data_IF_182007313678
#
_entry.id   IF_182007313678
#
_cell.length_a   1.000
_cell.length_b   1.000
_cell.length_c   1.000
_cell.angle_alpha   90.00
_cell.angle_beta   90.00
_cell.angle_gamma   90.00
#
_symmetry.space_group_name_H-M   'P 1'
#
loop_
_entity.id
_entity.type
_entity.pdbx_description
1 polymer ?
#
# COMPACT_ATOMS: atom_id res chain seq x y z
N UNK A 1 -53.49 43.79 12.36
CA UNK A 1 -53.13 43.02 12.75
C UNK A 1 -51.93 42.10 11.79
N UNK A 2 -51.05 42.39 11.33
CA UNK A 2 -50.21 41.72 10.44
C UNK A 2 -49.33 40.55 11.36
N UNK A 3 -49.49 39.21 11.30
CA UNK A 3 -48.18 38.16 11.82
C UNK A 3 -47.67 37.95 10.79
N UNK A 4 -46.27 38.40 11.35
CA UNK A 4 -45.04 37.92 10.60
C UNK A 4 -45.22 36.53 10.55
N UNK A 5 -44.44 35.94 10.08
CA UNK A 5 -44.54 34.40 9.62
C UNK A 5 -42.57 34.60 9.55
N UNK A 6 -42.01 33.96 10.74
CA UNK A 6 -40.48 33.49 10.68
C UNK A 6 -40.10 32.41 10.12
N UNK A 7 -39.61 32.17 8.65
CA UNK A 7 -39.34 31.01 8.56
C UNK A 7 -37.96 31.04 8.93
N UNK A 8 -37.55 30.02 9.81
CA UNK A 8 -36.33 29.58 10.13
C UNK A 8 -35.53 28.59 9.27
N UNK A 9 -34.83 28.90 8.29
CA UNK A 9 -34.29 28.08 7.90
C UNK A 9 -32.61 27.58 8.05
N UNK A 10 -33.03 26.34 8.72
CA UNK A 10 -32.32 25.43 9.80
C UNK A 10 -31.32 24.92 8.31
N UNK A 11 -30.53 25.78 8.07
CA UNK A 11 -28.90 25.13 7.63
C UNK A 11 -28.46 23.72 8.09
N UNK A 12 -28.84 23.07 7.66
CA UNK A 12 -28.23 21.64 8.01
C UNK A 12 -26.60 21.73 7.59
N UNK A 13 -25.77 21.79 8.33
CA UNK A 13 -23.84 22.20 8.50
C UNK A 13 -23.96 20.50 8.48
N UNK A 14 -23.52 19.77 7.19
CA UNK A 14 -23.27 18.50 7.42
C UNK A 14 -21.72 19.12 7.91
N UNK A 15 -21.61 18.44 9.56
CA UNK A 15 -20.78 18.20 10.34
C UNK A 15 -19.95 16.66 9.20
N UNK A 16 -19.08 16.86 8.63
CA UNK A 16 -17.79 16.09 7.87
C UNK A 16 -17.54 15.01 8.85
N UNK A 17 -17.97 14.16 9.74
CA UNK A 17 -17.11 13.91 10.59
C UNK A 17 -16.10 12.96 10.16
N UNK A 18 -14.49 13.48 10.51
CA UNK A 18 -13.65 12.72 10.19
C UNK A 18 -13.90 11.12 10.09
N UNK A 19 -13.59 10.31 9.31
CA UNK A 19 -13.91 9.02 9.27
C UNK A 19 -13.07 8.06 10.04
N UNK A 20 -12.97 7.74 11.67
CA UNK A 20 -12.39 7.12 12.07
C UNK A 20 -11.94 6.20 11.39
N UNK A 21 -10.72 5.09 11.75
CA UNK A 21 -9.69 4.11 11.23
C UNK A 21 -10.63 2.92 12.07
N UNK A 22 -11.25 2.21 10.41
CA UNK A 22 -12.21 0.87 11.27
C UNK A 22 -11.57 -0.28 10.72
N UNK A 23 -11.94 -1.39 11.35
CA UNK A 23 -11.68 -2.42 11.09
C UNK A 23 -12.09 -3.14 9.39
N UNK A 24 -10.89 -3.27 8.76
CA UNK A 24 -11.19 -3.50 7.22
C UNK A 24 -12.98 -4.69 7.10
N UNK A 25 -13.26 -4.46 6.47
CA UNK A 25 -14.14 -6.11 5.74
C UNK A 25 -13.25 -7.37 5.87
N UNK A 26 -14.03 -8.11 6.68
CA UNK A 26 -12.86 -9.54 6.28
C UNK A 26 -12.69 -9.77 4.48
N UNK A 27 -11.15 -10.09 4.22
CA UNK A 27 -10.78 -10.17 2.75
C UNK A 27 -11.13 -8.72 1.84
N UNK A 28 -11.81 -8.31 2.47
CA UNK A 28 -11.73 -6.99 1.28
C UNK A 28 -10.56 -6.31 0.93
N UNK A 29 -9.75 -6.76 1.54
CA UNK A 29 -7.63 -6.15 0.93
C UNK A 29 -7.09 -7.57 0.28
N UNK A 30 -7.50 -8.34 -0.82
CA UNK A 30 -7.13 -9.14 -0.90
C UNK A 30 -4.98 -9.23 -1.55
N UNK A 31 -4.74 -7.95 -1.69
CA UNK A 31 -3.41 -7.89 -2.03
C UNK A 31 -2.72 -7.49 -0.65
N UNK A 32 -3.04 -7.63 0.50
CA UNK A 32 -2.27 -7.25 1.88
C UNK A 32 -1.71 -8.55 1.92
N UNK A 33 -0.69 -7.95 2.14
CA UNK A 33 0.71 -8.68 2.81
C UNK A 33 1.28 -8.12 4.07
N UNK A 34 1.65 -9.20 5.19
CA UNK A 34 2.23 -8.64 6.21
C UNK A 34 3.69 -9.52 6.05
N UNK A 35 4.62 -8.64 6.05
CA UNK A 35 6.37 -9.23 6.36
C UNK A 35 6.67 -9.23 7.90
N UNK A 36 7.46 -10.31 7.85
CA UNK A 36 7.75 -10.79 9.25
C UNK A 36 9.00 -11.62 9.14
N UNK A 37 9.60 -11.51 9.85
CA UNK A 37 11.15 -12.65 10.11
C UNK A 37 11.18 -13.00 11.42
N UNK A 38 12.25 -13.21 11.95
CA UNK A 38 12.86 -13.77 13.48
C UNK A 38 12.52 -13.25 14.47
N UNK A 39 12.41 -11.58 14.35
CA UNK A 39 11.82 -10.72 15.43
C UNK A 39 10.58 -10.62 15.61
N UNK A 40 10.17 -9.53 16.69
CA UNK A 40 9.04 -8.70 16.91
C UNK A 40 8.34 -7.76 15.84
N UNK A 41 9.39 -7.37 15.13
CA UNK A 41 8.69 -6.40 13.73
C UNK A 41 8.39 -7.20 12.66
N UNK A 42 7.04 -6.30 12.44
CA UNK A 42 6.50 -6.87 11.24
C UNK A 42 6.16 -5.14 10.34
N UNK A 43 6.08 -5.60 8.84
CA UNK A 43 5.91 -4.12 8.27
C UNK A 43 4.75 -4.94 7.22
N UNK A 44 4.14 -3.96 6.87
CA UNK A 44 2.79 -4.17 5.53
C UNK A 44 3.62 -4.20 4.24
N UNK A 45 2.66 -4.54 3.04
CA UNK A 45 3.21 -5.03 1.66
C UNK A 45 2.06 -5.06 1.00
N UNK A 46 2.34 -4.95 -0.61
CA UNK A 46 0.92 -5.03 -1.30
C UNK A 46 1.38 -6.12 -2.55
N UNK A 47 0.63 -7.01 -2.58
CA UNK A 47 0.96 -8.22 -3.47
C UNK A 47 0.76 -7.69 -4.94
N UNK A 48 1.36 -7.41 -5.85
CA UNK A 48 1.41 -6.65 -7.47
C UNK A 48 0.94 -7.75 -8.63
N UNK A 49 1.56 -8.97 -8.27
CA UNK A 49 1.41 -10.22 -9.10
C UNK A 49 1.69 -11.55 -8.46
N UNK A 50 1.59 -12.45 -8.85
CA UNK A 50 1.36 -14.12 -8.18
C UNK A 50 3.31 -14.06 -7.63
N UNK A 51 3.82 -13.42 -7.95
CA UNK A 51 5.58 -13.67 -7.46
C UNK A 51 5.52 -12.26 -6.64
N UNK A 52 5.30 -10.88 -6.87
CA UNK A 52 6.09 -9.72 -6.32
C UNK A 52 5.02 -8.81 -5.68
N UNK A 53 5.78 -8.53 -4.20
CA UNK A 53 5.29 -7.69 -3.45
C UNK A 53 6.01 -6.28 -3.49
N UNK A 54 5.64 -5.26 -3.18
CA UNK A 54 6.30 -4.00 -3.01
C UNK A 54 5.97 -3.68 -1.54
N UNK A 55 6.52 -2.89 -1.21
CA UNK A 55 7.24 -2.53 0.38
C UNK A 55 7.88 -0.81 0.63
N UNK A 56 7.71 -0.77 1.29
CA UNK A 56 8.54 0.86 1.40
C UNK A 56 10.32 -0.05 1.97
N UNK A 57 11.32 0.96 1.36
CA UNK A 57 12.39 0.27 2.11
C UNK A 57 12.80 0.35 3.54
N UNK A 58 12.12 1.13 4.37
CA UNK A 58 11.78 1.44 6.16
C UNK A 58 11.47 0.38 6.83
N UNK A 59 10.67 -0.52 5.80
CA UNK A 59 10.49 -1.97 6.60
C UNK A 59 11.83 -2.90 6.76
N UNK A 60 12.56 -2.60 7.69
CA UNK A 60 14.06 -3.19 7.32
C UNK A 60 13.98 -4.86 8.01
N UNK A 61 12.86 -5.28 8.76
CA UNK A 61 12.61 -6.96 8.73
C UNK A 61 13.23 -7.73 6.79
N UNK A 62 12.63 -7.17 6.19
CA UNK A 62 12.99 -7.85 4.84
C UNK A 62 13.82 -8.34 4.33
N UNK A 63 14.57 -9.36 5.04
CA UNK A 63 15.79 -10.66 4.40
C UNK A 63 15.38 -11.57 4.17
N UNK A 64 16.33 -12.78 4.17
CA UNK A 64 16.15 -14.01 3.59
C UNK A 64 15.65 -14.77 4.96
N UNK A 65 14.95 -14.27 5.90
CA UNK A 65 14.70 -14.93 6.47
C UNK A 65 13.02 -14.63 7.13
N UNK A 66 13.07 -13.73 6.08
CA UNK A 66 11.66 -12.80 5.83
C UNK A 66 10.18 -13.79 5.61
N UNK A 67 9.14 -13.86 6.08
CA UNK A 67 8.08 -14.43 5.64
C UNK A 67 6.48 -13.51 4.71
N UNK A 68 6.35 -14.01 3.78
CA UNK A 68 5.39 -12.89 3.49
C UNK A 68 4.09 -13.90 3.68
N UNK A 69 3.06 -13.48 4.52
CA UNK A 69 1.59 -14.11 4.91
C UNK A 69 0.70 -13.31 4.54
N UNK A 70 0.29 -14.03 3.15
CA UNK A 70 -1.01 -13.26 2.53
C UNK A 70 -2.24 -14.01 3.24
N UNK A 71 -3.12 -13.12 2.74
CA UNK A 71 -4.41 -13.86 2.61
C UNK A 71 -5.13 -13.74 4.46
N UNK A 72 -4.48 -13.02 5.37
CA UNK A 72 -4.39 -12.89 6.44
C UNK A 72 -6.03 -11.44 6.50
N UNK A 73 -6.45 -11.67 7.92
CA UNK A 73 -7.20 -10.47 8.59
C UNK A 73 -7.26 -10.13 9.82
N UNK A 74 -7.53 -11.62 10.52
CA UNK A 74 -7.52 -11.46 11.99
C UNK A 74 -6.02 -12.34 12.55
N UNK A 75 -4.29 -11.56 12.91
CA UNK A 75 -3.25 -12.21 12.99
C UNK A 75 -3.62 -13.07 14.08
N UNK A 76 -4.70 -13.17 15.03
CA UNK A 76 -5.03 -13.68 16.08
C UNK A 76 -5.62 -15.31 16.34
N UNK A 77 -6.11 -15.05 14.69
CA UNK A 77 -7.19 -16.61 13.93
C UNK A 77 -6.59 -17.33 13.02
N UNK A 78 -7.06 -18.55 13.21
CA UNK A 78 -6.69 -19.46 11.97
C UNK A 78 -7.45 -19.17 10.97
N UNK A 79 -7.86 -18.30 9.82
CA UNK A 79 -8.56 -17.96 8.96
C UNK A 79 -9.29 -19.27 7.63
N UNK A 80 -8.15 -19.70 7.59
CA UNK A 80 -8.11 -20.97 6.52
C UNK A 80 -8.12 -20.70 4.98
N UNK A 81 -7.47 -18.97 4.63
CA UNK A 81 -7.36 -18.35 3.85
C UNK A 81 -5.71 -17.86 3.25
N UNK A 82 -5.21 -18.23 4.92
CA UNK A 82 -3.30 -17.55 4.97
C UNK A 82 -2.76 -18.56 4.09
N UNK A 83 -1.78 -18.07 3.14
CA UNK A 83 -0.40 -18.11 2.73
C UNK A 83 0.47 -17.67 2.74
N UNK A 84 1.78 -18.78 3.80
CA UNK A 84 2.63 -18.09 4.60
C UNK A 84 3.90 -19.07 3.14
N UNK A 85 4.10 -17.53 2.43
CA UNK A 85 5.56 -18.18 1.69
C UNK A 85 6.54 -17.38 1.48
N UNK A 86 8.01 -17.99 1.86
CA UNK A 86 9.46 -17.55 2.14
C UNK A 86 9.78 -16.49 0.97
N UNK A 87 10.43 -15.32 1.50
CA UNK A 87 11.29 -14.49 0.77
C UNK A 87 12.39 -14.71 0.01
N UNK A 88 12.44 -14.69 -1.38
CA UNK A 88 13.57 -15.39 -2.36
C UNK A 88 14.74 -14.38 -2.59
N UNK A 89 13.83 -13.09 -2.66
CA UNK A 89 14.72 -11.88 -3.03
C UNK A 89 14.22 -10.56 -2.21
N UNK A 90 15.09 -9.66 -2.06
CA UNK A 90 14.99 -8.36 -1.24
C UNK A 90 15.60 -7.23 -2.33
N UNK A 91 15.55 -6.26 -3.36
CA UNK A 91 15.44 -5.64 -4.18
C UNK A 91 15.22 -3.75 -3.96
N UNK A 92 16.18 -3.78 -3.21
CA UNK A 92 15.51 -1.71 -2.88
C UNK A 92 15.80 -1.48 -4.38
N UNK A 93 15.12 -0.13 -4.64
CA UNK A 93 15.31 0.67 -5.26
C UNK A 93 16.53 1.77 -5.04
N UNK A 94 16.97 1.87 -6.39
CA UNK A 94 18.86 2.20 -6.44
C UNK A 94 19.27 3.26 -7.00
N UNK A 95 19.74 4.43 -6.72
CA UNK A 95 20.39 4.36 -5.19
C UNK A 95 19.56 4.99 -4.14
N UNK A 96 19.38 4.20 -3.04
CA UNK A 96 18.69 4.60 -2.05
C UNK A 96 19.11 5.28 -1.39
N UNK A 97 18.34 7.10 -1.89
CA UNK A 97 18.66 8.61 -0.57
C UNK A 97 17.16 8.38 -0.14
N UNK A 98 17.48 8.39 0.94
CA UNK A 98 16.12 8.69 2.10
C UNK A 98 16.15 10.22 2.23
N UNK A 99 15.45 11.12 1.80
CA UNK A 99 13.80 10.29 1.41
C UNK A 99 13.06 9.77 0.32
N UNK A 100 14.14 9.94 -0.60
CA UNK A 100 13.87 10.31 -1.85
C UNK A 100 13.12 8.70 -2.68
N UNK A 101 13.44 8.23 -2.29
CA UNK A 101 13.27 6.76 -3.19
C UNK A 101 13.15 5.50 -2.38
N UNK A 102 11.88 5.68 -1.08
CA UNK A 102 11.75 4.39 -0.35
C UNK A 102 10.93 3.74 -0.87
N UNK A 103 11.41 2.92 -1.57
CA UNK A 103 10.70 1.24 -2.54
C UNK A 103 11.71 0.27 -2.22
N UNK A 104 10.62 -0.62 -2.20
CA UNK A 104 11.63 -2.25 -2.12
C UNK A 104 10.62 -3.20 -2.79
N UNK A 105 11.23 -3.63 -3.73
CA UNK A 105 10.82 -5.21 -4.55
C UNK A 105 11.16 -6.11 -3.76
N UNK A 106 10.20 -7.03 -2.97
CA UNK A 106 10.47 -8.49 -3.03
C UNK A 106 9.88 -9.30 -3.62
N UNK A 107 10.81 -10.77 -3.75
CA UNK A 107 10.05 -11.64 -5.04
C UNK A 107 9.66 -12.93 -3.44
N UNK A 108 8.85 -13.60 -4.22
CA UNK A 108 8.35 -14.77 -3.42
C UNK A 108 9.27 -15.85 -3.94
N UNK A 109 9.36 -16.67 -2.95
CA UNK A 109 9.96 -18.10 -2.96
C UNK A 109 9.42 -19.45 -4.09
N UNK A 110 8.33 -19.26 -4.33
CA UNK A 110 7.00 -19.80 -4.97
C UNK A 110 5.91 -18.70 -5.02
N UNK A 111 4.80 -19.32 -6.19
CA UNK A 111 3.72 -18.21 -6.65
C UNK A 111 2.88 -17.81 -5.83
N UNK A 112 2.33 -16.64 -5.26
CA UNK A 112 0.85 -17.10 -4.45
C UNK A 112 -0.09 -17.56 -5.68
N UNK A 113 -0.89 -18.63 -4.49
CA UNK A 113 -1.77 -18.76 -5.70
C UNK A 113 -3.18 -18.26 -5.34
N UNK A 114 -3.85 -17.57 -6.34
CA UNK A 114 -4.85 -16.68 -6.04
C UNK A 114 -6.17 -17.27 -6.00
N UNK A 115 -6.58 -17.05 -5.02
CA UNK A 115 -7.69 -17.08 -4.62
C UNK A 115 -9.11 -15.88 -4.20
N UNK A 116 -10.08 -15.52 -3.45
CA UNK A 116 -10.87 -14.77 -3.46
C UNK A 116 -9.92 -13.56 -2.22
N UNK A 117 -9.17 -14.45 -0.96
CA UNK A 117 -9.11 -14.04 -0.19
C UNK A 117 -7.47 -13.52 -0.72
N UNK A 118 -6.87 -13.76 -1.83
CA UNK A 118 -5.52 -13.43 -2.16
C UNK A 118 -5.35 -12.89 -3.80
N UNK A 119 -5.29 -11.56 -3.94
CA UNK A 119 -5.45 -11.32 -5.13
C UNK A 119 -4.50 -9.82 -5.57
N UNK A 120 -3.63 -9.66 -6.68
CA UNK A 120 -2.80 -8.71 -6.72
C UNK A 120 -3.43 -7.59 -7.04
N UNK A 121 -3.43 -6.13 -6.27
CA UNK A 121 -3.57 -4.49 -6.42
C UNK A 121 -2.73 -4.27 -8.19
N UNK A 122 -3.28 -3.85 -8.94
CA UNK A 122 -2.92 -3.21 -10.25
C UNK A 122 -2.32 -2.02 -9.85
N UNK A 123 -0.93 -2.28 -10.36
CA UNK A 123 0.15 -0.78 -10.19
C UNK A 123 -0.99 0.62 -10.88
N UNK A 124 -0.48 1.33 -10.75
CA UNK A 124 -1.03 2.88 -10.86
C UNK A 124 -1.10 3.27 -12.62
N UNK A 125 -2.16 3.25 -13.22
CA UNK A 125 -2.25 3.93 -14.75
C UNK A 125 -1.58 5.27 -14.75
N UNK A 126 -2.06 6.31 -13.65
CA UNK A 126 -2.02 7.64 -13.65
C UNK A 126 -1.71 7.38 -12.11
N UNK A 127 -0.80 8.88 -12.23
CA UNK A 127 -0.71 9.38 -10.80
C UNK A 127 -1.55 10.09 -9.83
N UNK A 128 -2.27 10.09 -8.59
CA UNK A 128 -3.19 10.75 -7.93
C UNK A 128 -3.51 12.25 -8.01
N UNK A 129 -4.55 12.80 -7.72
CA UNK A 129 -4.49 13.77 -7.65
C UNK A 129 -5.38 14.79 -6.66
N UNK A 130 -4.94 15.65 -5.59
CA UNK A 130 -4.65 16.18 -4.67
C UNK A 130 -6.87 16.42 -4.63
N UNK A 131 -7.42 15.96 -3.79
CA UNK A 131 -9.31 15.55 -3.46
C UNK A 131 -9.46 14.26 -3.66
N UNK A 132 -8.47 13.44 -4.68
CA UNK A 132 -8.60 11.67 -4.61
C UNK A 132 -8.96 11.13 -3.30
N UNK A 133 -10.16 10.43 -3.50
CA UNK A 133 -10.40 9.75 -2.26
C UNK A 133 -9.67 8.13 -2.47
N UNK A 134 -8.74 8.02 -1.20
CA UNK A 134 -7.97 7.02 -1.50
C UNK A 134 -8.32 6.04 0.26
N UNK A 135 -8.02 4.86 0.00
CA UNK A 135 -8.12 4.14 1.81
C UNK A 135 -6.53 3.99 1.58
N UNK A 136 -6.23 3.64 2.97
CA UNK A 136 -5.06 3.15 3.91
C UNK A 136 -5.55 2.00 4.14
N UNK A 137 -4.84 0.98 4.21
CA UNK A 137 -4.80 -0.47 4.76
C UNK A 137 -3.63 -1.09 5.71
N UNK A 138 -3.37 -1.91 6.46
CA UNK A 138 -2.36 -2.09 7.19
C UNK A 138 -2.55 -2.75 8.60
N UNK A 139 -1.50 -3.12 9.60
CA UNK A 139 -1.82 -3.49 10.91
C UNK A 139 -0.74 -2.93 12.04
N UNK A 140 -0.68 -1.56 11.40
CA UNK A 140 -0.29 -0.56 12.30
C UNK A 140 -1.26 0.22 13.48
N UNK A 141 -0.18 0.62 13.99
CA UNK A 141 -1.22 1.27 15.49
C UNK A 141 -2.31 2.75 14.66
N UNK A 142 -3.04 2.50 15.37
CA UNK A 142 -3.97 3.67 15.10
C UNK A 142 -4.47 4.77 16.16
N UNK A 143 -3.65 4.61 16.76
CA UNK A 143 -2.94 5.00 18.69
C UNK A 143 -2.33 6.42 18.86
N UNK A 144 -2.46 7.21 19.20
CA UNK A 144 -1.36 8.41 19.95
C UNK A 144 -0.47 7.74 20.89
N UNK A 145 0.77 7.39 20.68
CA UNK A 145 1.77 7.36 21.79
C UNK A 145 1.23 5.28 22.24
N UNK A 146 0.67 4.79 21.25
CA UNK A 146 0.61 3.39 21.44
C UNK A 146 0.81 2.60 20.35
N UNK A 147 2.70 1.40 21.03
CA UNK A 147 2.79 1.18 19.65
C UNK A 147 2.44 -0.37 19.32
N UNK A 148 1.11 -0.73 19.85
CA UNK A 148 0.63 -1.83 19.89
C UNK A 148 -0.24 -1.98 18.04
N UNK A 149 0.36 -3.22 17.46
CA UNK A 149 -0.16 -3.15 16.45
C UNK A 149 -1.44 -3.98 16.75
N UNK A 150 -2.81 -3.75 15.87
CA UNK A 150 -3.96 -4.23 15.98
C UNK A 150 -4.07 -6.05 15.22
N UNK A 151 -4.57 -6.80 15.89
CA UNK A 151 -4.97 -8.21 15.28
C UNK A 151 -5.63 -8.13 13.66
N UNK A 152 -6.73 -7.45 13.78
CA UNK A 152 -7.39 -6.94 12.93
C UNK A 152 -6.82 -5.88 11.86
N UNK A 153 -7.28 -6.35 10.41
CA UNK A 153 -6.96 -5.68 9.40
C UNK A 153 -7.28 -4.14 9.75
N UNK A 154 -6.54 -3.02 9.72
CA UNK A 154 -7.40 -1.91 9.85
C UNK A 154 -7.31 -1.22 8.48
N UNK A 155 -8.59 -0.44 7.85
CA UNK A 155 -9.16 0.38 6.84
C UNK A 155 -9.05 2.15 7.21
N UNK A 156 -8.57 3.14 6.72
CA UNK A 156 -8.98 4.72 6.78
C UNK A 156 -8.93 4.99 5.15
N UNK A 157 -10.03 5.80 5.46
CA UNK A 157 -10.74 6.62 4.37
C UNK A 157 -9.87 8.40 4.59
N UNK A 158 -8.84 8.18 3.38
CA UNK A 158 -7.96 9.68 3.57
C UNK A 158 -7.93 10.38 1.89
N UNK A 159 -7.97 11.64 1.82
CA UNK A 159 -7.86 12.41 0.33
C UNK A 159 -6.49 12.73 0.48
N UNK A 160 -6.15 12.29 -1.37
CA UNK A 160 -4.99 12.62 -1.55
C UNK A 160 -4.66 14.76 -1.00
N UNK A 161 -3.43 14.92 -0.42
CA UNK A 161 -3.70 16.30 -0.21
C UNK A 161 -2.72 17.04 -1.33
N UNK A 162 -3.00 18.47 -1.77
CA UNK A 162 -1.57 19.07 -2.51
C UNK A 162 -0.29 19.07 -1.87
N UNK A 163 0.25 19.06 -2.96
CA UNK A 163 2.21 18.63 -3.19
C UNK A 163 2.80 19.42 -2.35
N UNK A 164 2.36 21.16 -2.43
CA UNK A 164 2.77 22.56 -1.71
C UNK A 164 2.17 22.45 -0.11
N UNK A 165 0.92 21.82 0.36
CA UNK A 165 0.75 22.33 1.60
C UNK A 165 1.91 20.93 2.52
N UNK A 166 1.98 19.91 1.52
CA UNK A 166 2.40 18.96 2.37
C UNK A 166 3.65 19.30 2.32
N UNK A 167 4.60 19.80 1.49
CA UNK A 167 5.59 20.17 1.47
C UNK A 167 6.34 21.14 2.22
N UNK A 168 5.38 22.12 2.86
CA UNK A 168 5.31 23.15 3.15
C UNK A 168 5.11 22.57 5.19
N UNK A 169 4.08 21.25 5.21
CA UNK A 169 4.53 21.12 6.51
C UNK A 169 5.17 20.14 7.54
N UNK A 170 6.29 19.62 6.25
CA UNK A 170 7.15 19.02 7.13
C UNK A 170 8.84 19.47 7.01
N UNK A 171 9.44 19.81 8.16
CA UNK A 171 10.71 19.93 8.67
C UNK A 171 11.45 19.94 6.97
N UNK A 172 12.43 21.27 6.84
CA UNK A 172 13.02 21.51 5.83
C UNK A 172 14.55 20.65 5.62
N UNK A 173 14.67 19.63 6.74
CA UNK A 173 15.55 18.13 6.28
C UNK A 173 14.79 16.92 5.47
N UNK A 174 13.47 16.75 5.59
CA UNK A 174 12.50 16.03 4.56
C UNK A 174 12.81 16.94 3.04
N UNK A 175 13.40 16.36 2.14
CA UNK A 175 13.72 17.04 0.94
C UNK A 175 12.63 16.53 0.20
N UNK A 176 11.55 17.39 -0.23
CA UNK A 176 10.25 16.79 -0.93
C UNK A 176 10.45 16.50 -2.33
N UNK A 177 9.94 15.40 -2.69
CA UNK A 177 10.36 14.75 -4.31
C UNK A 177 9.05 14.81 -4.95
N UNK A 178 9.36 14.75 -6.59
CA UNK A 178 8.17 14.22 -7.29
C UNK A 178 7.37 12.82 -6.71
N UNK A 179 8.69 11.86 -6.56
CA UNK A 179 8.21 10.77 -6.28
C UNK A 179 7.65 10.34 -4.29
N UNK A 180 7.22 11.06 -4.01
CA UNK A 180 6.40 11.50 -3.17
C UNK A 180 4.97 11.79 -2.95
N UNK A 181 3.84 11.26 -2.52
CA UNK A 181 2.51 11.64 -2.55
C UNK A 181 2.42 11.62 -0.59
N UNK A 182 1.52 13.17 -0.66
CA UNK A 182 0.74 12.85 1.01
C UNK A 182 -0.63 12.54 0.75
N UNK A 183 -1.24 11.71 1.94
CA UNK A 183 -2.18 11.49 2.28
C UNK A 183 -2.92 11.38 3.54
N UNK A 184 -4.06 12.09 3.61
CA UNK A 184 -4.91 12.24 4.76
C UNK A 184 -5.31 13.51 5.10
N UNK A 185 -6.25 14.00 6.27
CA UNK A 185 -6.65 14.73 6.94
C UNK A 185 -6.07 15.06 8.44
N UNK A 186 -6.53 16.54 8.59
CA UNK A 186 -5.69 16.82 10.33
C UNK A 186 -6.84 16.86 11.15
N UNK A 187 -7.02 15.20 11.29
CA UNK A 187 -7.96 14.86 12.40
C UNK A 187 -6.95 13.88 13.76
N UNK A 188 -7.02 13.77 14.92
CA UNK A 188 -6.71 13.00 15.59
C UNK A 188 -6.92 11.22 15.30
N UNK A 189 -8.13 11.06 14.70
CA UNK A 189 -8.67 9.75 14.53
C UNK A 189 -8.31 9.85 12.98
N UNK A 190 -7.59 9.64 12.54
CA UNK A 190 -7.47 9.50 11.08
C UNK A 190 -5.77 8.70 11.26
N UNK A 191 -5.38 8.32 11.33
CA UNK A 191 -4.06 7.54 11.44
C UNK A 191 -4.23 6.33 11.25
N UNK A 192 -2.76 5.78 10.94
CA UNK A 192 -2.21 4.29 10.54
C UNK A 192 -0.93 4.50 10.30
N UNK A 193 -0.23 3.83 11.27
CA UNK A 193 1.18 3.99 11.40
C UNK A 193 1.85 2.67 11.37
N UNK A 194 2.50 2.30 10.00
CA UNK A 194 2.34 1.10 9.34
C UNK A 194 3.51 1.03 8.31
N UNK A 195 4.93 0.90 8.11
CA UNK A 195 5.24 0.59 7.30
C UNK A 195 5.13 -0.07 5.91
N UNK A 196 5.19 0.59 5.41
CA UNK A 196 4.96 -0.48 3.87
C UNK A 196 3.29 -0.53 3.53
N UNK A 197 2.20 0.46 4.20
CA UNK A 197 0.28 0.47 4.13
C UNK A 197 0.67 0.91 3.13
N UNK A 198 -0.61 -0.12 2.49
CA UNK A 198 -1.02 0.51 1.40
C UNK A 198 -1.73 1.23 0.80
N UNK A 199 -1.41 2.27 0.11
CA UNK A 199 -2.42 3.55 -0.41
C UNK A 199 -3.19 3.03 -2.00
N UNK A 200 -4.59 2.82 -1.49
CA UNK A 200 -5.51 2.55 -2.52
C UNK A 200 -6.41 3.29 -3.39
N UNK A 201 -6.15 3.82 -4.31
CA UNK A 201 -7.06 4.74 -4.73
C UNK A 201 -8.12 4.32 -6.48
N UNK A 202 -8.95 4.00 -6.32
CA UNK A 202 -9.78 3.60 -7.46
C UNK A 202 -9.28 1.88 -8.13
N UNK A 203 -9.08 1.12 -6.97
CA UNK A 203 -8.60 -0.29 -7.17
C UNK A 203 -7.38 -0.16 -7.80
N UNK A 204 -6.57 0.80 -7.79
CA UNK A 204 -5.06 0.72 -8.26
C UNK A 204 -4.09 1.10 -7.02
N UNK A 205 -2.95 0.54 -7.08
CA UNK A 205 -1.78 1.08 -5.65
C UNK A 205 -1.57 2.76 -6.07
N UNK A 206 -1.40 3.07 -5.77
CA UNK A 206 -0.98 4.43 -5.18
C UNK A 206 0.24 4.78 -4.50
N UNK A 207 0.07 4.51 -3.44
CA UNK A 207 1.93 4.52 -2.99
C UNK A 207 1.97 3.26 -1.72
N UNK A 208 3.04 3.61 -0.98
CA UNK A 208 3.07 2.81 0.10
C UNK A 208 3.79 3.68 1.12
N UNK A 209 3.67 3.81 2.37
CA UNK A 209 3.86 4.68 3.21
C UNK A 209 5.10 4.25 3.64
N UNK A 210 5.85 5.04 4.06
CA UNK A 210 7.42 5.36 4.39
C UNK A 210 7.52 6.55 5.43
N UNK A 211 6.89 7.51 5.95
CA UNK A 211 6.95 8.56 6.50
C UNK A 211 5.76 9.22 7.33
N UNK A 212 5.49 9.43 8.67
CA UNK A 212 4.63 10.11 9.15
C UNK A 212 4.51 10.30 10.24
N UNK A 213 4.09 11.55 11.07
CA UNK A 213 4.32 11.85 12.48
C UNK A 213 3.65 10.80 13.16
N UNK A 214 2.70 9.50 12.44
CA UNK A 214 2.01 8.73 13.22
C UNK A 214 1.14 9.52 14.06
N UNK A 215 0.27 8.51 14.12
CA UNK A 215 -1.38 9.13 15.07
C UNK A 215 -0.69 10.58 16.19
N UNK A 216 0.75 11.29 16.53
CA UNK A 216 0.47 11.85 17.52
C UNK A 216 0.67 13.21 16.81
N UNK A 217 0.66 13.66 15.43
CA UNK A 217 0.33 15.21 15.56
C UNK A 217 -0.61 15.06 14.01
N UNK A 218 -2.03 14.91 14.45
CA UNK A 218 -2.76 15.10 13.23
C UNK A 218 -2.92 16.12 12.14
N UNK A 219 -2.12 17.34 12.76
CA UNK A 219 -2.02 18.04 11.56
C UNK A 219 -0.59 17.67 10.00
N UNK A 220 -0.41 16.31 10.40
CA UNK A 220 0.52 16.31 9.35
C UNK A 220 0.01 14.68 8.80
N UNK A 221 0.02 15.21 7.12
CA UNK A 221 -0.80 14.21 6.77
C UNK A 221 0.51 12.92 6.47
N UNK A 222 0.02 11.42 5.94
CA UNK A 222 1.22 10.54 6.12
C UNK A 222 1.73 10.85 4.78
N UNK A 223 3.18 10.21 4.33
CA UNK A 223 3.87 10.37 3.32
C UNK A 223 3.79 8.87 2.86
N UNK A 224 3.58 8.70 1.36
CA UNK A 224 3.77 7.74 0.71
C UNK A 224 4.75 7.70 -0.47
N UNK A 225 5.44 6.54 -0.80
CA UNK A 225 6.10 6.59 -2.07
C UNK A 225 5.02 6.80 -3.29
N UNK A 226 5.01 7.94 -4.21
CA UNK A 226 4.68 7.92 -5.90
C UNK A 226 4.09 6.83 -6.30
N UNK A 227 3.95 5.68 -6.34
CA UNK A 227 4.15 4.07 -7.44
C UNK A 227 4.02 5.15 -8.68
N UNK A 228 3.21 6.01 -9.34
CA UNK A 228 2.77 6.20 -10.71
C UNK A 228 4.63 6.46 -12.03
N UNK A 229 5.29 6.91 -10.60
CA UNK A 229 6.31 7.31 -11.05
C UNK A 229 7.53 6.05 -11.10
N UNK A 230 7.21 4.69 -10.50
CA UNK A 230 8.33 4.15 -10.47
C UNK A 230 7.66 2.69 -11.40
N UNK A 231 6.61 2.68 -12.01
CA UNK A 231 5.90 1.75 -12.81
C UNK A 231 6.46 1.28 -13.77
N UNK A 232 7.99 1.90 -14.27
CA UNK A 232 9.26 1.72 -15.12
C UNK A 232 9.69 0.68 -14.24
N UNK A 233 10.68 1.08 -13.51
CA UNK A 233 11.28 0.43 -12.67
C UNK A 233 11.11 -1.11 -12.26
N UNK A 234 9.26 -0.77 -11.68
CA UNK A 234 9.05 -2.18 -11.00
C UNK A 234 9.01 -3.11 -12.20
N UNK A 235 8.02 -2.78 -13.76
CA UNK A 235 8.30 -3.64 -14.84
C UNK A 235 9.50 -4.15 -14.98
N UNK A 236 10.70 -3.11 -15.13
CA UNK A 236 12.21 -3.58 -15.48
C UNK A 236 12.63 -4.87 -14.89
N UNK A 237 12.48 -4.63 -13.27
CA UNK A 237 12.87 -5.65 -12.63
C UNK A 237 12.05 -6.95 -12.93
N UNK A 238 10.98 -6.94 -12.58
CA UNK A 238 9.80 -8.03 -12.99
C UNK A 238 10.14 -8.76 -14.45
N UNK A 239 10.69 -7.85 -15.25
CA UNK A 239 10.68 -8.43 -16.28
C UNK A 239 12.37 -9.38 -16.79
N UNK A 240 13.16 -9.11 -15.89
CA UNK A 240 14.27 -9.96 -15.58
C UNK A 240 14.25 -11.30 -15.05
N UNK A 241 13.40 -11.50 -14.12
CA UNK A 241 13.10 -12.51 -13.68
C UNK A 241 11.79 -13.62 -14.39
N UNK A 242 11.35 -12.77 -15.45
CA UNK A 242 10.02 -13.64 -15.73
C UNK A 242 11.03 -14.83 -17.00
N UNK A 243 10.64 -16.10 -16.93
CA UNK A 243 11.48 -16.82 -17.33
C UNK A 243 11.18 -16.82 -19.40
N UNK A 244 12.46 -16.57 -20.01
CA UNK A 244 12.13 -16.59 -21.26
C UNK A 244 11.35 -18.23 -22.03
N UNK A 245 10.18 -17.90 -21.99
CA UNK A 245 9.49 -18.79 -23.16
C UNK A 245 10.33 -18.69 -24.06
N UNK A 246 10.98 -20.27 -24.24
CA UNK A 246 11.25 -20.71 -25.11
C UNK A 246 10.33 -21.40 -25.99
N UNK A 247 10.29 -20.60 -27.05
CA UNK A 247 9.26 -20.80 -28.33
C UNK A 247 9.87 -21.86 -28.55
N UNK A 248 9.36 -22.90 -28.27
CA UNK A 248 9.43 -24.44 -29.07
C UNK A 248 9.06 -24.30 -30.66
N UNK A 249 9.46 -23.45 -31.20
CA UNK A 249 8.30 -23.56 -32.84
C UNK A 249 8.66 -24.83 -33.43
N UNK A 250 7.12 -25.44 -33.94
CA UNK A 250 7.05 -27.02 -33.76
C UNK A 250 7.95 -27.50 -34.86
N UNK A 251 8.30 -28.69 -34.90
CA UNK A 251 9.13 -29.34 -35.89
C UNK A 251 8.76 -28.77 -37.32
N UNK A 252 9.44 -28.13 -38.20
CA UNK A 252 9.00 -27.56 -39.30
C UNK A 252 8.60 -29.26 -40.22
N UNK A 253 7.65 -29.76 -40.52
CA UNK A 253 7.33 -30.80 -40.78
C UNK A 253 8.16 -31.05 -42.57
N UNK A 254 9.30 -31.75 -42.85
CA UNK A 254 9.36 -31.83 -44.38
C UNK A 254 8.53 -32.68 -44.90
N UNK A 255 7.95 -32.43 -45.90
CA UNK A 255 7.21 -33.24 -46.79
C UNK A 255 7.94 -33.73 -47.63
N UNK A 256 7.61 -35.27 -47.71
CA UNK A 256 8.80 -35.54 -48.67
C UNK A 256 7.97 -35.82 -50.32
N UNK A 257 9.04 -35.53 -50.84
CA UNK A 257 8.74 -35.70 -52.39
C UNK A 257 8.11 -36.75 -53.10
N UNK A 258 7.01 -36.81 -53.15
CA UNK A 258 6.19 -37.84 -54.07
C UNK A 258 7.07 -38.54 -55.80
N UNK A 259 7.47 -39.23 -55.91
CA UNK A 259 7.77 -39.85 -57.37
C UNK A 259 7.02 -40.68 -57.50
#
# INVERSE_FOLDING_TARGET
MKRLLILAVLGLVGVVSGEESRECPPHSRPWQVRLHGGGSSSCSGVLISQWWIVTSFTCSPVSFSTVASLGEHDLGAVEGTEQHIPVAEVIPHSPYRSPLHSLTLVRLSRPALLTQAVQPLPLPSQCPKPGDSCSVSGWGSTTPNQYESPERLKCLRVPIVDDRFCESTFPTYIYWSLGMVCAGSASTDNCLRDSGAVLECNGQLQGVQWFGHGCSDPAHPSVYTKLCRYNRWINDIMDQYTPFETTTSPPRTTAAPQH
#
